data_IF_466201308711
#
_entry.id   IF_466201308711
#
_cell.length_a   1.000
_cell.length_b   1.000
_cell.length_c   1.000
_cell.angle_alpha   90.00
_cell.angle_beta   90.00
_cell.angle_gamma   90.00
#
_symmetry.space_group_name_H-M   'P 1'
#
loop_
_entity.id
_entity.type
_entity.pdbx_description
1 polymer ?
#
# COMPACT_ATOMS: atom_id res chain seq x y z
N UNK A 1 -24.17 18.01 10.26
CA UNK A 1 -25.07 17.66 9.10
C UNK A 1 -24.78 15.89 9.60
N UNK A 2 -25.83 15.14 9.80
CA UNK A 2 -25.82 13.92 10.01
C UNK A 2 -25.32 13.17 8.63
N UNK A 3 -25.22 12.13 8.31
CA UNK A 3 -25.26 11.64 7.07
C UNK A 3 -26.02 10.17 6.85
N UNK A 4 -26.41 10.04 5.68
CA UNK A 4 -27.55 8.92 5.92
C UNK A 4 -26.86 7.15 6.18
N UNK A 5 -27.57 6.27 6.19
CA UNK A 5 -27.21 4.80 6.62
C UNK A 5 -26.19 4.53 5.41
N UNK A 6 -27.05 4.73 4.18
CA UNK A 6 -26.68 4.32 3.00
C UNK A 6 -25.24 4.95 2.78
N UNK A 7 -25.06 6.39 3.15
CA UNK A 7 -23.66 7.02 2.66
C UNK A 7 -22.79 6.58 3.43
N UNK A 8 -23.01 6.29 5.02
CA UNK A 8 -21.98 5.60 6.18
C UNK A 8 -21.37 4.47 5.26
N UNK A 9 -22.41 3.47 5.11
CA UNK A 9 -21.48 1.92 4.21
C UNK A 9 -20.94 2.18 3.20
N UNK A 10 -21.21 3.60 2.06
CA UNK A 10 -20.13 3.79 1.16
C UNK A 10 -18.96 4.95 1.32
N UNK A 11 -18.33 5.29 2.74
CA UNK A 11 -17.62 5.68 3.28
C UNK A 11 -16.38 4.65 3.07
N UNK A 12 -15.80 5.27 1.67
CA UNK A 12 -14.91 4.43 1.22
C UNK A 12 -13.48 5.04 2.05
N UNK A 13 -13.42 4.27 3.49
CA UNK A 13 -12.31 4.08 3.82
C UNK A 13 -11.10 3.82 3.21
N UNK A 14 -10.90 3.72 2.01
CA UNK A 14 -10.36 4.19 0.24
C UNK A 14 -9.27 4.31 0.36
N UNK A 15 -8.23 4.26 1.35
CA UNK A 15 -6.80 4.20 1.36
C UNK A 15 -6.38 3.17 2.04
N UNK A 16 -6.30 2.06 2.58
CA UNK A 16 -5.47 1.33 3.50
C UNK A 16 -4.08 1.76 4.16
N UNK A 17 -3.99 2.17 3.18
CA UNK A 17 -2.48 3.58 3.57
C UNK A 17 -3.04 4.87 4.08
N UNK A 18 -2.06 6.05 4.82
CA UNK A 18 -2.46 7.29 5.12
C UNK A 18 -2.41 8.45 3.64
N UNK A 19 -3.87 9.04 4.13
CA UNK A 19 -3.94 10.29 2.75
C UNK A 19 -2.52 10.86 2.95
N UNK A 20 -2.31 11.83 1.56
CA UNK A 20 -0.99 12.26 1.25
C UNK A 20 -1.21 13.45 2.58
N UNK A 21 -0.26 14.26 2.94
CA UNK A 21 -0.40 15.60 3.57
C UNK A 21 -0.59 15.74 5.37
N UNK A 22 -1.16 13.69 5.57
CA UNK A 22 -1.34 14.00 7.19
C UNK A 22 -0.22 13.64 7.97
N UNK A 23 0.01 13.60 9.12
CA UNK A 23 1.09 12.88 9.80
C UNK A 23 1.39 11.26 9.70
N UNK A 24 0.19 10.81 9.53
CA UNK A 24 0.39 9.38 9.33
C UNK A 24 1.53 9.15 8.15
N UNK A 25 0.96 10.00 6.78
CA UNK A 25 1.90 9.68 5.68
C UNK A 25 3.27 10.19 6.13
N UNK A 26 3.24 11.16 6.21
CA UNK A 26 4.96 11.89 6.94
C UNK A 26 5.20 11.04 7.56
N UNK A 27 5.33 10.00 8.36
CA UNK A 27 5.85 9.44 9.23
C UNK A 27 6.58 8.36 8.60
N UNK A 28 5.25 7.32 7.57
CA UNK A 28 5.43 6.28 7.24
C UNK A 28 5.91 6.00 5.76
N UNK A 29 6.29 7.79 5.11
CA UNK A 29 6.91 7.76 3.78
C UNK A 29 8.22 7.95 4.45
N UNK A 30 8.85 8.57 5.83
CA UNK A 30 9.71 8.63 6.12
C UNK A 30 10.57 7.23 6.88
N UNK A 31 9.75 6.50 7.11
CA UNK A 31 10.22 5.20 7.51
C UNK A 31 10.60 4.41 7.05
N UNK A 32 9.74 4.20 5.27
CA UNK A 32 10.23 3.32 3.98
C UNK A 32 11.06 3.70 3.73
N UNK A 33 11.69 4.75 3.46
CA UNK A 33 12.63 5.64 2.48
C UNK A 33 13.84 4.98 3.43
N UNK A 34 13.66 4.73 5.04
CA UNK A 34 14.79 4.08 5.68
C UNK A 34 14.60 2.98 5.93
N UNK A 35 14.14 2.35 5.43
CA UNK A 35 13.53 0.73 5.66
C UNK A 35 14.53 -0.23 5.77
N UNK A 36 15.67 0.12 6.32
CA UNK A 36 16.90 -0.98 7.10
C UNK A 36 17.07 0.18 8.43
N UNK A 37 16.72 1.03 9.09
CA UNK A 37 16.65 1.78 9.94
C UNK A 37 15.60 1.88 11.12
N UNK A 38 15.94 1.78 12.23
CA UNK A 38 14.92 1.72 13.32
C UNK A 38 15.09 3.27 14.11
N UNK A 39 14.15 3.78 14.36
CA UNK A 39 14.20 5.36 14.80
C UNK A 39 13.19 5.31 16.28
N UNK A 40 13.58 6.41 17.08
CA UNK A 40 13.08 6.45 18.29
C UNK A 40 11.85 7.58 18.18
N UNK A 41 10.78 7.79 18.89
CA UNK A 41 9.67 8.84 18.70
C UNK A 41 10.41 10.49 18.25
N UNK A 42 11.58 10.68 19.23
CA UNK A 42 12.34 12.07 18.91
C UNK A 42 12.85 12.07 17.59
N UNK A 43 13.69 11.28 17.34
CA UNK A 43 14.43 11.07 15.89
C UNK A 43 13.47 11.64 15.26
N UNK A 44 11.71 10.52 15.25
CA UNK A 44 10.88 10.72 14.07
C UNK A 44 10.21 12.19 14.04
N UNK A 45 10.04 12.82 15.52
CA UNK A 45 9.71 14.20 15.35
C UNK A 45 10.64 14.89 14.45
N UNK A 46 11.47 14.98 14.95
CA UNK A 46 13.03 15.85 14.54
C UNK A 46 12.89 15.47 12.73
N UNK A 47 13.22 15.01 12.03
CA UNK A 47 13.08 14.33 11.22
C UNK A 47 11.56 14.68 9.99
N UNK A 48 10.45 14.45 10.59
CA UNK A 48 9.27 14.26 9.84
C UNK A 48 8.73 15.79 9.73
N UNK A 49 9.54 16.49 10.40
CA UNK A 49 8.48 17.78 11.11
C UNK A 49 6.92 17.87 12.08
N UNK A 50 6.82 16.35 12.07
CA UNK A 50 5.75 16.55 13.05
C UNK A 50 5.63 16.68 14.22
N UNK A 51 4.81 17.39 15.05
CA UNK A 51 4.39 17.47 16.14
C UNK A 51 5.15 16.90 17.44
N UNK A 52 5.98 16.46 18.50
CA UNK A 52 6.29 15.57 18.85
C UNK A 52 4.99 14.83 19.99
N UNK A 53 4.19 15.63 20.38
CA UNK A 53 2.57 14.95 20.77
C UNK A 53 2.00 14.18 19.67
N UNK A 54 2.11 14.31 18.64
CA UNK A 54 1.37 13.87 17.37
C UNK A 54 2.26 12.28 17.10
N UNK A 55 3.16 12.23 17.24
CA UNK A 55 4.36 10.91 16.53
C UNK A 55 3.86 9.71 17.74
N UNK A 56 3.57 10.08 18.29
CA UNK A 56 3.12 8.90 19.54
C UNK A 56 1.87 8.11 19.41
N UNK A 57 0.87 8.71 19.20
CA UNK A 57 -0.65 8.71 19.11
C UNK A 57 -0.47 7.77 17.26
N UNK A 58 0.12 8.75 16.72
CA UNK A 58 0.15 8.31 15.08
C UNK A 58 1.07 7.18 14.97
N UNK A 59 2.07 6.75 15.53
CA UNK A 59 2.83 5.23 15.66
C UNK A 59 1.93 4.26 15.93
N UNK A 60 0.98 4.41 17.03
CA UNK A 60 0.25 3.55 17.56
C UNK A 60 -0.81 3.10 16.77
N UNK A 61 -0.96 4.02 15.97
CA UNK A 61 -2.68 3.13 14.90
C UNK A 61 -1.89 2.85 13.70
N UNK A 62 -0.73 3.46 13.46
CA UNK A 62 -0.03 2.67 12.15
C UNK A 62 0.26 1.46 12.80
N UNK A 63 1.13 1.07 13.59
CA UNK A 63 1.41 -0.17 14.42
C UNK A 63 0.12 -1.14 13.94
N UNK A 64 -1.07 -0.75 14.93
CA UNK A 64 -2.56 -1.27 14.71
C UNK A 64 -3.06 -1.80 13.75
N UNK A 65 -2.92 -0.65 12.45
CA UNK A 65 -2.73 -1.37 11.27
C UNK A 65 -1.68 -2.22 10.36
N UNK A 66 -0.55 -2.98 11.30
CA UNK A 66 0.52 -3.54 10.76
C UNK A 66 1.49 -2.99 9.70
N UNK A 67 1.65 -1.36 10.03
CA UNK A 67 2.50 -0.95 9.19
C UNK A 67 3.76 -0.36 9.18
N UNK A 68 4.09 -0.60 10.73
CA UNK A 68 5.43 -0.28 11.78
C UNK A 68 5.20 -1.38 12.69
N UNK A 69 6.73 -1.27 13.15
CA UNK A 69 6.98 -2.60 14.25
C UNK A 69 7.92 -1.59 15.14
N UNK A 70 7.68 -2.12 16.71
CA UNK A 70 7.95 -1.36 17.10
C UNK A 70 8.58 -2.41 18.78
N UNK A 71 9.95 -2.08 19.08
CA UNK A 71 10.89 -2.93 19.54
C UNK A 71 11.94 -2.05 20.84
N UNK A 72 11.36 -2.07 22.18
CA UNK A 72 11.82 -1.15 23.02
C UNK A 72 11.71 0.35 23.01
N UNK A 73 12.28 1.03 22.49
CA UNK A 73 11.90 2.56 22.35
C UNK A 73 12.09 2.73 20.77
N UNK A 74 12.12 1.85 19.82
CA UNK A 74 12.22 2.09 18.15
C UNK A 74 11.39 1.55 17.57
N UNK A 75 11.15 2.53 16.40
CA UNK A 75 10.30 1.87 15.28
C UNK A 75 10.22 1.66 14.22
N UNK A 76 10.56 0.83 13.43
CA UNK A 76 10.78 0.54 12.02
C UNK A 76 9.82 0.57 11.33
N UNK A 77 9.25 0.90 9.57
CA UNK A 77 8.49 0.21 8.75
C UNK A 77 8.34 -1.05 8.84
N UNK A 78 7.20 -1.53 8.47
CA UNK A 78 7.25 -3.23 8.82
C UNK A 78 7.69 -3.91 7.50
N UNK A 79 8.10 -5.32 7.21
CA UNK A 79 8.77 -5.98 6.23
C UNK A 79 7.59 -6.37 5.25
N UNK A 80 6.32 -6.48 5.92
CA UNK A 80 5.05 -6.94 5.35
C UNK A 80 4.93 -5.46 4.52
N UNK A 81 4.48 -4.74 4.86
CA UNK A 81 4.39 -3.30 3.38
C UNK A 81 5.31 -3.62 2.46
N UNK A 82 6.86 -3.44 3.34
CA UNK A 82 7.26 -3.76 2.06
C UNK A 82 7.74 -4.41 0.94
N UNK A 83 6.90 -5.67 1.08
CA UNK A 83 6.54 -6.89 0.69
C UNK A 83 5.48 -6.56 -0.49
N UNK A 84 4.19 -6.35 -0.12
CA UNK A 84 3.44 -5.48 -0.70
C UNK A 84 3.88 -4.64 -1.68
N UNK A 85 4.20 -3.74 -1.41
CA UNK A 85 4.94 -2.80 -2.70
C UNK A 85 5.83 -3.61 -3.46
N UNK A 86 6.26 -4.27 -3.45
CA UNK A 86 7.68 -5.11 -4.34
C UNK A 86 6.74 -5.71 -5.53
N UNK A 87 5.91 -6.46 -4.48
CA UNK A 87 4.97 -7.47 -5.46
C UNK A 87 4.47 -6.56 -6.28
N UNK A 88 3.67 -5.51 -5.83
CA UNK A 88 2.76 -4.60 -6.71
C UNK A 88 3.82 -4.14 -7.88
N UNK A 89 4.76 -3.99 -7.70
CA UNK A 89 5.94 -3.31 -8.14
C UNK A 89 6.12 -4.58 -9.52
N UNK A 90 6.65 -5.61 -8.87
CA UNK A 90 6.61 -6.81 -9.73
C UNK A 90 5.96 -7.22 -10.92
N UNK A 91 5.17 -7.29 -10.20
CA UNK A 91 3.48 -7.22 -11.16
C UNK A 91 3.61 -6.26 -12.35
N UNK A 92 3.48 -4.89 -11.98
CA UNK A 92 3.48 -3.76 -12.92
C UNK A 92 4.26 -4.01 -13.60
N UNK A 93 5.40 -3.87 -13.42
CA UNK A 93 6.42 -4.42 -14.24
C UNK A 93 6.48 -5.67 -15.17
N UNK A 94 6.18 -6.50 -14.73
CA UNK A 94 5.61 -7.49 -15.74
C UNK A 94 4.83 -7.52 -16.73
N UNK A 95 3.60 -6.74 -16.51
CA UNK A 95 2.10 -6.31 -17.00
C UNK A 95 2.81 -5.46 -18.09
N UNK A 96 3.50 -4.48 -17.90
CA UNK A 96 4.02 -3.28 -18.88
C UNK A 96 4.93 -4.14 -19.96
N UNK A 97 5.84 -4.82 -19.27
CA UNK A 97 6.52 -6.27 -20.27
C UNK A 97 5.84 -6.58 -21.47
N UNK A 98 4.54 -6.91 -20.88
CA UNK A 98 3.86 -7.90 -22.18
C UNK A 98 2.97 -6.96 -23.00
N UNK A 99 2.74 -5.52 -22.57
CA UNK A 99 2.21 -4.47 -23.02
C UNK A 99 2.62 -4.23 -24.72
N UNK A 100 4.14 -4.33 -25.02
CA UNK A 100 5.03 -4.52 -25.88
C UNK A 100 4.99 -5.25 -26.79
N UNK A 101 4.58 -6.56 -26.73
CA UNK A 101 4.05 -7.33 -27.98
C UNK A 101 2.44 -7.68 -27.83
N UNK A 102 2.28 -7.29 -29.55
CA UNK A 102 1.27 -7.66 -30.41
C UNK A 102 0.34 -8.93 -29.59
N UNK A 103 -0.77 -9.04 -29.57
CA UNK A 103 -1.51 -10.09 -29.29
C UNK A 103 -1.52 -11.22 -30.99
N UNK A 104 -0.84 -12.06 -30.45
CA UNK A 104 -0.90 -12.91 -31.57
C UNK A 104 -2.07 -13.92 -32.45
N UNK A 105 -3.19 -12.94 -32.56
CA UNK A 105 -4.39 -12.93 -32.53
C UNK A 105 -4.71 -14.41 -33.61
N UNK A 106 -4.11 -14.35 -34.69
CA UNK A 106 -4.10 -15.49 -35.29
C UNK A 106 -3.95 -16.98 -34.61
N UNK A 107 -2.56 -16.87 -34.66
CA UNK A 107 -1.94 -18.05 -33.65
C UNK A 107 -2.75 -18.75 -32.48
N UNK A 108 -3.68 -17.42 -31.87
CA UNK A 108 -4.69 -17.55 -30.73
C UNK A 108 -5.83 -18.07 -31.28
N UNK A 109 -6.27 -17.74 -32.80
CA UNK A 109 -7.56 -18.27 -33.31
C UNK A 109 -7.25 -19.74 -34.06
N UNK A 110 -6.19 -19.83 -34.20
CA UNK A 110 -5.89 -21.61 -34.64
C UNK A 110 -6.50 -22.24 -33.55
N UNK A 111 -5.55 -22.17 -32.18
CA UNK A 111 -6.02 -22.96 -31.03
C UNK A 111 -7.36 -22.21 -30.33
N UNK A 112 -8.30 -22.17 -31.05
CA UNK A 112 -9.48 -21.45 -30.28
C UNK A 112 -10.89 -22.35 -30.35
N UNK A 113 -11.32 -22.47 -29.01
CA UNK A 113 -12.36 -24.12 -29.22
C UNK A 113 -13.28 -22.67 -29.19
N UNK A 114 -14.40 -23.13 -30.76
CA UNK A 114 -15.43 -22.90 -30.77
C UNK A 114 -16.87 -23.74 -30.31
N UNK A 115 -17.14 -22.77 -28.96
CA UNK A 115 -18.21 -23.45 -28.20
C UNK A 115 -19.63 -23.55 -28.88
N UNK A 116 -19.93 -22.88 -30.43
CA UNK A 116 -20.65 -23.31 -31.27
C UNK A 116 -20.87 -25.15 -31.71
N UNK A 117 -19.71 -25.74 -31.45
CA UNK A 117 -19.22 -26.85 -32.38
C UNK A 117 -19.60 -27.48 -31.04
N UNK A 118 -19.54 -27.34 -30.08
CA UNK A 118 -19.54 -28.67 -28.52
C UNK A 118 -20.68 -28.35 -27.89
N UNK A 119 -21.78 -28.20 -28.62
CA UNK A 119 -23.13 -28.52 -27.78
C UNK A 119 -23.74 -29.52 -28.35
N UNK A 120 -23.07 -30.66 -27.89
CA UNK A 120 -23.93 -32.00 -28.03
C UNK A 120 -25.19 -32.36 -26.54
#
# INVERSE_FOLDING_TARGET
MPISADRFETIDDGNDGPSPGTNAYKILSFLAQHADQAFTQSEIAERTAVKSGSVGPTLVRLRERGRVEHRGTYWRVSDHVLSLDAAANHAAAVAASREEEPFEYDDWQEHAVDPRKQRD
#
